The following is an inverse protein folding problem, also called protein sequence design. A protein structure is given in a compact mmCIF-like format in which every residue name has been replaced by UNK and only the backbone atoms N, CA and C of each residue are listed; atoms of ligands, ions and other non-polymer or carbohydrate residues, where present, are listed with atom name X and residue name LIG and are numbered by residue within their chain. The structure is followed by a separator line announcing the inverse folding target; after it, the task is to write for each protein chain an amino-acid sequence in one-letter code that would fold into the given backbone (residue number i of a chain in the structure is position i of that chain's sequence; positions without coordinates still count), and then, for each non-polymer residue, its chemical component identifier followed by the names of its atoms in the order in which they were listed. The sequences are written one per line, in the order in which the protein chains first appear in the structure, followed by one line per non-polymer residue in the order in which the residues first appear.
data_IF_264170191693
#
_entry.id   IF_264170191693
#
_cell.length_a   1.000
_cell.length_b   1.000
_cell.length_c   1.000
_cell.angle_alpha   90.00
_cell.angle_beta   90.00
_cell.angle_gamma   90.00
#
_symmetry.space_group_name_H-M   'P 1'
#
loop_
_entity.id
_entity.type
_entity.pdbx_description
1 polymer ?
#
# COMPACT_ATOMS: atom_id res chain seq x y z
N UNK A 1 -23.66 24.87 0.02
CA UNK A 1 -22.37 24.71 0.34
C UNK A 1 -22.47 22.81 1.48
N UNK A 2 -22.32 21.72 0.14
CA UNK A 2 -21.92 20.99 0.86
C UNK A 2 -20.53 20.93 2.19
N UNK A 3 -21.16 20.30 3.29
CA UNK A 3 -20.17 20.16 4.40
C UNK A 3 -19.49 18.51 3.75
N UNK A 4 -18.21 19.10 3.07
CA UNK A 4 -17.27 17.48 3.73
C UNK A 4 -17.49 17.02 4.56
N UNK A 5 -17.53 15.60 5.04
CA UNK A 5 -17.40 15.26 6.40
C UNK A 5 -16.12 14.49 6.39
N UNK A 6 -15.11 15.34 6.97
CA UNK A 6 -13.95 14.66 6.95
C UNK A 6 -13.39 13.57 7.77
N UNK A 7 -14.86 13.31 8.72
CA UNK A 7 -14.57 11.95 9.67
C UNK A 7 -14.52 10.65 8.66
N UNK A 8 -15.63 10.43 7.08
CA UNK A 8 -15.61 9.75 6.32
C UNK A 8 -14.19 9.71 5.28
N UNK A 9 -13.75 10.90 4.96
CA UNK A 9 -12.44 11.10 3.87
C UNK A 9 -11.83 10.38 3.87
N UNK A 10 -11.06 10.82 5.72
CA UNK A 10 -10.06 10.62 6.29
C UNK A 10 -9.47 8.94 6.36
N UNK A 11 -10.58 8.16 6.96
CA UNK A 11 -10.34 6.60 7.20
C UNK A 11 -10.35 5.99 5.60
N UNK A 12 -11.48 6.54 4.40
CA UNK A 12 -11.32 6.12 2.70
C UNK A 12 -10.21 6.12 2.57
N UNK A 13 -9.49 7.52 2.66
CA UNK A 13 -8.11 8.21 2.40
C UNK A 13 -7.49 6.72 2.60
N UNK A 14 -7.00 6.42 3.94
CA UNK A 14 -5.97 5.78 4.44
C UNK A 14 -6.35 4.01 3.61
N UNK A 15 -7.55 3.62 3.41
CA UNK A 15 -7.60 2.45 3.06
C UNK A 15 -7.45 2.14 1.45
N UNK A 16 -7.34 3.68 0.76
CA UNK A 16 -7.27 3.67 -0.86
C UNK A 16 -5.34 3.86 -0.64
N UNK A 17 -4.58 3.90 0.24
CA UNK A 17 -3.19 4.18 0.51
C UNK A 17 -2.64 2.64 0.71
N UNK A 18 -3.60 2.26 1.43
CA UNK A 18 -3.49 0.84 2.01
C UNK A 18 -3.00 -0.31 0.84
N UNK A 19 -4.05 -0.25 -0.15
CA UNK A 19 -4.66 -0.97 -1.14
C UNK A 19 -3.61 -0.71 -1.98
N UNK A 20 -2.54 0.96 -2.44
CA UNK A 20 -2.25 1.13 -3.48
C UNK A 20 -0.82 0.28 -2.80
N UNK A 21 -0.65 0.54 -1.47
CA UNK A 21 0.81 0.07 -0.92
C UNK A 21 1.02 -1.71 -1.27
N UNK A 22 -0.33 -2.34 -1.22
CA UNK A 22 -0.27 -3.54 -1.48
C UNK A 22 -0.58 -3.76 -3.00
N UNK A 23 -0.75 -3.28 -3.77
CA UNK A 23 -0.79 -3.37 -5.34
C UNK A 23 0.77 -3.29 -6.04
N UNK A 24 1.73 -2.33 -5.41
CA UNK A 24 2.74 -2.73 -5.45
C UNK A 24 3.66 -3.95 -5.08
N UNK A 25 3.03 -4.15 -3.77
CA UNK A 25 4.00 -5.56 -3.68
C UNK A 25 3.68 -6.82 -4.27
N UNK A 26 2.41 -6.15 -4.66
CA UNK A 26 1.89 -8.14 -5.87
C UNK A 26 2.42 -7.90 -6.60
N UNK A 27 2.49 -6.63 -7.72
CA UNK A 27 3.15 -6.10 -8.59
C UNK A 27 5.16 -6.66 -8.79
N UNK A 28 5.01 -6.34 -7.52
CA UNK A 28 6.83 -7.27 -7.55
C UNK A 28 7.09 -8.55 -7.51
N UNK A 29 6.05 -9.27 -6.79
CA UNK A 29 6.11 -10.51 -6.39
C UNK A 29 5.42 -11.48 -8.38
N UNK A 30 4.69 -10.67 -8.26
CA UNK A 30 4.43 -11.65 -9.75
C UNK A 30 5.58 -10.87 -10.69
N UNK A 31 5.94 -9.94 -11.16
CA UNK A 31 7.37 -9.97 -11.87
C UNK A 31 8.52 -10.43 -11.36
N UNK A 32 8.80 -10.88 -10.44
CA UNK A 32 9.72 -10.58 -9.22
C UNK A 32 11.16 -9.60 -9.30
N UNK A 33 10.19 -8.46 -9.50
CA UNK A 33 11.30 -7.57 -9.39
C UNK A 33 10.48 -6.09 -9.17
N UNK A 34 11.17 -5.56 -8.31
CA UNK A 34 10.80 -4.32 -7.34
C UNK A 34 11.51 -2.95 -7.68
N UNK A 35 11.09 -2.15 -7.83
CA UNK A 35 12.01 -0.95 -7.88
C UNK A 35 12.30 -0.36 -6.72
N UNK A 36 13.50 0.22 -5.95
CA UNK A 36 13.79 0.66 -4.98
C UNK A 36 13.02 2.22 -5.15
N UNK A 37 13.36 2.70 -6.54
CA UNK A 37 12.71 4.21 -6.16
C UNK A 37 12.22 4.32 -7.15
N UNK A 38 11.40 5.18 -7.49
CA UNK A 38 10.32 5.65 -8.59
C UNK A 38 11.12 6.16 -9.83
N UNK A 39 12.30 6.97 -9.43
CA UNK A 39 13.07 7.71 -10.48
C UNK A 39 14.15 7.26 -11.03
N UNK A 40 14.96 5.87 -9.81
CA UNK A 40 15.92 5.47 -10.23
C UNK A 40 16.14 4.18 -10.76
N UNK A 41 15.97 4.39 -12.12
CA UNK A 41 15.81 2.61 -12.85
C UNK A 41 17.01 1.78 -12.58
N UNK A 42 18.08 2.04 -11.84
CA UNK A 42 19.26 0.96 -11.77
C UNK A 42 19.19 0.45 -10.35
N UNK A 43 18.52 0.95 -9.45
CA UNK A 43 18.57 0.15 -7.90
C UNK A 43 16.79 -1.02 -8.01
N UNK A 44 17.31 -1.55 -8.52
CA UNK A 44 15.83 -2.94 -8.60
C UNK A 44 16.23 -4.11 -8.10
N UNK A 45 15.51 -4.74 -7.06
CA UNK A 45 15.59 -5.65 -6.46
C UNK A 45 15.21 -6.75 -7.70
N UNK A 46 15.81 -7.89 -7.44
CA UNK A 46 15.39 -9.27 -8.41
C UNK A 46 14.90 -10.43 -7.83
N UNK A 47 14.15 -11.71 -8.22
CA UNK A 47 14.31 -12.65 -7.76
C UNK A 47 13.61 -12.73 -6.43
N UNK A 48 14.55 -14.10 -5.37
CA UNK A 48 13.92 -14.12 -4.38
C UNK A 48 13.82 -12.72 -3.24
N UNK A 49 14.59 -11.84 -2.97
CA UNK A 49 14.63 -10.56 -2.40
C UNK A 49 13.77 -10.00 -2.72
N UNK A 50 13.50 -9.67 -3.99
CA UNK A 50 12.16 -8.97 -4.85
C UNK A 50 10.83 -9.46 -4.33
N UNK A 51 10.12 -10.90 -4.08
CA UNK A 51 9.53 -11.36 -3.62
C UNK A 51 9.32 -11.46 -2.06
N UNK A 52 10.64 -11.42 -1.00
CA UNK A 52 10.09 -11.08 0.47
C UNK A 52 9.83 -9.80 0.58
N UNK A 53 10.70 -8.77 -0.25
CA UNK A 53 10.29 -7.14 -0.30
C UNK A 53 8.80 -6.82 -0.52
N UNK A 54 8.03 -7.86 -1.58
CA UNK A 54 6.99 -7.70 -1.94
C UNK A 54 5.78 -8.21 -1.02
N UNK A 55 6.29 -9.41 -0.70
CA UNK A 55 5.52 -10.03 0.60
C UNK A 55 5.54 -8.54 2.05
N UNK A 56 6.40 -8.02 2.15
CA UNK A 56 6.77 -7.46 3.18
C UNK A 56 5.77 -6.14 2.71
N UNK A 57 5.89 -5.30 1.51
CA UNK A 57 4.98 -4.77 1.10
C UNK A 57 3.53 -5.01 0.77
N UNK A 58 3.33 -6.13 0.70
CA UNK A 58 1.40 -6.34 0.78
C UNK A 58 1.44 -6.42 2.13
N UNK A 59 1.94 -7.03 3.02
CA UNK A 59 2.08 -6.69 4.73
C UNK A 59 1.49 -5.66 5.11
N UNK A 60 2.58 -4.43 4.80
CA UNK A 60 2.62 -3.00 5.43
C UNK A 60 1.20 -2.52 4.57
N UNK A 61 0.71 -2.78 3.65
CA UNK A 61 -0.41 -2.15 3.05
C UNK A 61 -1.84 -2.77 3.62
N UNK A 62 -1.83 -4.23 3.78
CA UNK A 62 -2.87 -4.63 5.14
C UNK A 62 -3.05 -3.78 6.13
N UNK A 63 -1.93 -3.94 6.80
CA UNK A 63 -2.09 -3.09 8.20
C UNK A 63 -2.48 -1.72 7.85
N UNK A 64 -2.33 -1.08 6.92
CA UNK A 64 -2.45 0.40 6.46
C UNK A 64 -4.46 -0.01 6.08
N UNK A 65 -4.64 -0.35 5.68
CA UNK A 65 -6.09 -0.89 5.29
C UNK A 65 -6.77 -1.20 6.25
N UNK A 66 -6.08 -2.26 7.15
CA UNK A 66 -6.90 -2.17 8.59
C UNK A 66 -6.88 -1.15 9.49
N UNK A 67 -6.30 -0.36 9.76
CA UNK A 67 -6.09 1.26 10.53
C UNK A 67 -7.48 1.94 9.80
N UNK A 68 -7.25 1.76 8.72
CA UNK A 68 -8.25 2.88 7.95
C UNK A 68 -10.09 2.33 7.78
N UNK A 69 -9.91 0.78 8.71
CA UNK A 69 -11.08 0.28 8.52
C UNK A 69 -11.65 0.62 10.42
N UNK A 70 -10.64 0.39 10.84
CA UNK A 70 -11.13 0.88 12.50
C UNK A 70 -11.51 2.34 12.57
N UNK A 71 -10.99 3.18 12.10
CA UNK A 71 -11.23 4.35 12.18
C UNK A 71 -12.63 4.39 11.50
N UNK A 72 -12.87 3.87 10.51
CA UNK A 72 -14.45 4.28 9.73
C UNK A 72 -15.19 3.75 10.76
N UNK A 73 -15.18 2.14 11.18
CA UNK A 73 -15.50 1.82 12.49
C UNK A 73 -16.37 2.28 13.83
N UNK A 74 -14.83 3.21 13.93
CA UNK A 74 -15.04 3.94 15.63
C UNK A 74 -16.11 4.63 14.96
N UNK A 75 -17.19 5.82 16.31
CA UNK A 75 -17.64 6.73 15.37
C UNK A 75 -17.19 7.85 16.26
#
# INVERSE_FOLDING_TARGET
MMSFNFQFLLPVGIILVGLFVASVGYEAIKNKRMRLMPINREEVLDGDAAVKAGKQTIAVGLVITAVGLIFLLLP
#
